data_IF_065436901065
#
_entry.id   IF_065436901065
#
_cell.length_a   1.000
_cell.length_b   1.000
_cell.length_c   1.000
_cell.angle_alpha   90.00
_cell.angle_beta   90.00
_cell.angle_gamma   90.00
#
_symmetry.space_group_name_H-M   'P 1'
#
loop_
_entity.id
_entity.type
_entity.pdbx_description
1 polymer ?
#
# COMPACT_ATOMS: atom_id res chain seq x y z
N UNK A 1 -16.89 4.80 13.58
CA UNK A 1 -15.49 4.55 14.96
C UNK A 1 -16.21 3.42 16.22
N UNK A 2 -17.76 4.24 16.44
CA UNK A 2 -18.31 3.14 17.62
C UNK A 2 -18.32 1.39 17.48
N UNK A 3 -18.78 1.20 16.05
CA UNK A 3 -19.09 -0.28 15.20
C UNK A 3 -18.03 -1.05 15.75
N UNK A 4 -18.29 -2.40 16.98
CA UNK A 4 -17.33 -2.86 16.33
C UNK A 4 -16.72 -4.00 14.97
N UNK A 5 -15.34 -4.37 15.83
CA UNK A 5 -14.25 -4.66 14.31
C UNK A 5 -14.95 -5.47 13.89
N UNK A 6 -15.63 -7.12 14.34
CA UNK A 6 -15.90 -8.05 14.16
C UNK A 6 -17.37 -7.52 13.42
N UNK A 7 -18.05 -6.69 13.35
CA UNK A 7 -19.11 -6.41 12.41
C UNK A 7 -18.63 -5.84 11.22
N UNK A 8 -17.64 -5.41 11.06
CA UNK A 8 -16.97 -5.04 9.70
C UNK A 8 -16.23 -5.93 8.95
N UNK A 9 -15.92 -7.12 9.34
CA UNK A 9 -15.01 -8.00 8.66
C UNK A 9 -15.40 -8.29 7.38
N UNK A 10 -16.40 -8.81 7.08
CA UNK A 10 -17.06 -8.86 5.61
C UNK A 10 -17.64 -7.58 5.54
N UNK A 11 -17.64 -6.26 5.47
CA UNK A 11 -18.42 -5.33 5.05
C UNK A 11 -17.36 -4.79 3.91
N UNK A 12 -18.19 -3.79 2.63
CA UNK A 12 -17.38 -2.87 1.98
C UNK A 12 -17.83 -1.62 2.70
N UNK A 13 -16.97 -0.86 2.45
CA UNK A 13 -17.48 0.33 1.96
C UNK A 13 -19.02 0.79 2.11
N UNK A 14 -19.13 0.87 0.85
CA UNK A 14 -20.54 0.74 0.41
C UNK A 14 -21.83 0.23 0.78
N UNK A 15 -21.33 -0.90 2.27
CA UNK A 15 -22.02 -1.09 2.82
C UNK A 15 -22.10 -0.31 4.10
N UNK A 16 -21.81 0.77 4.31
CA UNK A 16 -21.71 1.09 5.64
C UNK A 16 -22.15 3.03 5.48
N UNK A 17 -21.42 3.14 4.25
CA UNK A 17 -21.51 4.52 3.79
C UNK A 17 -22.82 4.40 2.43
N UNK A 18 -23.76 5.81 2.60
CA UNK A 18 -24.66 6.26 1.69
C UNK A 18 -23.76 7.20 0.55
N UNK A 19 -24.60 6.80 -0.54
CA UNK A 19 -24.20 7.54 -1.98
C UNK A 19 -23.78 8.81 -1.92
N UNK A 20 -24.01 9.69 -0.67
CA UNK A 20 -23.88 11.16 -0.86
C UNK A 20 -22.41 11.08 -0.16
N UNK A 21 -22.00 10.36 0.53
CA UNK A 21 -20.55 10.16 1.12
C UNK A 21 -19.83 10.11 -0.52
N UNK A 22 -19.91 9.35 -1.22
CA UNK A 22 -19.15 9.06 -2.35
C UNK A 22 -19.09 10.13 -3.32
N UNK A 23 -20.08 10.77 -3.33
CA UNK A 23 -19.88 12.47 -3.89
C UNK A 23 -19.23 13.28 -3.59
N UNK A 24 -19.33 13.68 -2.16
CA UNK A 24 -18.39 14.62 -1.29
C UNK A 24 -16.90 14.55 -1.61
N UNK A 25 -16.28 15.96 -1.11
CA UNK A 25 -15.16 16.50 -1.57
C UNK A 25 -14.00 15.74 -0.41
N UNK A 26 -15.03 14.71 0.82
CA UNK A 26 -14.33 14.00 1.99
C UNK A 26 -13.60 12.57 1.39
N UNK A 27 -15.07 12.14 0.36
CA UNK A 27 -14.55 11.06 -0.26
C UNK A 27 -13.43 10.91 -1.42
N UNK A 28 -13.41 12.09 -1.85
CA UNK A 28 -12.45 12.68 -3.02
C UNK A 28 -11.11 12.63 -2.33
N UNK A 29 -10.83 13.11 -1.46
CA UNK A 29 -9.58 13.55 -0.78
C UNK A 29 -9.09 12.22 -0.29
N UNK A 30 -10.04 11.07 0.56
CA UNK A 30 -9.26 10.24 1.27
C UNK A 30 -8.86 9.60 -0.09
N UNK A 31 -9.79 8.96 -0.60
CA UNK A 31 -9.65 8.18 -1.91
C UNK A 31 -8.34 8.59 -2.26
N UNK A 32 -8.15 9.67 -2.69
CA UNK A 32 -7.07 10.19 -3.30
C UNK A 32 -5.72 9.56 -2.64
N UNK A 33 -5.86 10.36 -1.42
CA UNK A 33 -5.07 10.11 -0.72
C UNK A 33 -4.22 8.65 0.17
N UNK A 34 -5.11 8.09 0.36
CA UNK A 34 -4.83 6.61 0.71
C UNK A 34 -5.68 5.45 -0.19
N UNK A 35 -5.60 5.88 -1.69
CA UNK A 35 -5.85 4.92 -2.51
C UNK A 35 -7.56 3.86 -2.42
N UNK A 36 -8.12 4.57 -1.92
CA UNK A 36 -9.14 3.41 -1.49
C UNK A 36 -10.08 4.09 -2.39
N UNK A 37 -10.78 2.70 -2.86
CA UNK A 37 -12.20 2.57 -3.97
C UNK A 37 -13.32 1.96 -3.23
N UNK A 38 -14.15 2.09 -3.71
CA UNK A 38 -15.58 2.11 -2.82
C UNK A 38 -15.58 0.79 -2.29
N UNK A 39 -15.18 -0.20 -2.68
CA UNK A 39 -15.42 -1.92 -2.86
C UNK A 39 -14.37 -2.02 -1.71
N UNK A 40 -13.26 -1.56 -1.33
CA UNK A 40 -12.62 -1.76 -0.10
C UNK A 40 -12.94 -1.91 0.96
N UNK A 41 -12.25 -2.53 1.62
CA UNK A 41 -12.90 -2.98 3.54
C UNK A 41 -13.32 -1.51 3.91
N UNK A 42 -14.35 -1.88 4.82
CA UNK A 42 -15.05 -1.07 6.03
C UNK A 42 -14.26 -0.60 6.83
N UNK A 43 -13.59 -1.99 7.76
CA UNK A 43 -12.67 -1.92 8.86
C UNK A 43 -11.65 -1.37 8.05
N UNK A 44 -10.84 -1.93 7.04
CA UNK A 44 -9.40 -1.01 6.79
C UNK A 44 -9.81 0.38 6.78
N UNK A 45 -11.26 0.76 6.16
CA UNK A 45 -11.28 2.24 6.25
C UNK A 45 -10.98 2.92 7.69
N UNK A 46 -12.39 2.75 8.31
CA UNK A 46 -12.57 2.42 9.71
C UNK A 46 -11.23 2.95 10.62
N UNK A 47 -10.35 1.88 10.57
CA UNK A 47 -8.73 1.93 10.87
C UNK A 47 -7.83 3.22 10.93
N UNK A 48 -7.90 2.95 9.07
CA UNK A 48 -7.31 4.26 8.75
C UNK A 48 -7.71 6.18 9.16
N UNK A 49 -9.16 6.10 9.30
CA UNK A 49 -9.84 7.17 10.00
C UNK A 49 -9.50 7.52 11.63
N UNK A 50 -9.53 6.55 12.28
CA UNK A 50 -8.90 6.09 13.78
C UNK A 50 -7.77 6.97 13.70
N UNK A 51 -6.70 6.55 12.87
CA UNK A 51 -5.60 6.72 13.19
C UNK A 51 -5.52 8.25 12.05
N UNK A 52 -5.81 9.03 11.41
CA UNK A 52 -6.01 10.12 10.86
C UNK A 52 -7.01 11.46 11.04
N UNK A 53 -7.87 10.80 11.78
CA UNK A 53 -8.93 12.27 12.15
C UNK A 53 -7.90 12.77 12.86
N UNK A 54 -7.30 12.78 13.44
CA UNK A 54 -7.03 14.14 14.26
C UNK A 54 -5.98 15.47 12.87
N UNK A 55 -6.07 14.76 12.16
CA UNK A 55 -5.24 15.18 11.04
C UNK A 55 -6.21 16.03 9.38
N UNK A 56 -7.93 15.41 9.58
CA UNK A 56 -8.68 15.72 8.43
C UNK A 56 -8.89 17.02 8.13
N UNK A 57 -8.82 18.23 9.62
CA UNK A 57 -9.09 19.79 9.23
C UNK A 57 -7.87 19.65 8.33
N UNK A 58 -6.64 19.11 8.38
CA UNK A 58 -5.49 19.86 7.08
C UNK A 58 -5.03 18.90 5.90
N UNK A 59 -6.07 17.99 5.39
CA UNK A 59 -6.07 17.81 4.38
C UNK A 59 -6.24 18.62 3.06
N UNK A 60 -6.85 19.49 2.95
CA UNK A 60 -7.41 20.50 1.73
C UNK A 60 -6.01 20.69 1.80
N UNK A 61 -5.04 21.24 2.83
CA UNK A 61 -3.94 21.87 2.30
C UNK A 61 -2.16 21.31 2.95
N UNK A 62 -2.37 20.03 3.64
CA UNK A 62 -1.44 19.39 3.93
C UNK A 62 -0.70 19.50 5.10
N UNK A 63 -0.94 20.91 5.42
CA UNK A 63 -0.68 21.24 6.51
C UNK A 63 -0.01 21.09 8.20
N UNK A 64 -0.59 19.31 8.12
CA UNK A 64 -0.67 18.30 9.13
C UNK A 64 0.81 17.77 8.98
N UNK A 65 0.64 17.31 7.64
CA UNK A 65 1.68 16.79 6.61
C UNK A 65 2.86 17.85 7.17
N UNK A 66 4.55 16.66 7.40
CA UNK A 66 5.70 16.81 7.73
C UNK A 66 7.20 16.36 6.43
N UNK A 67 7.38 16.84 5.58
CA UNK A 67 8.00 16.75 4.97
C UNK A 67 9.53 16.52 5.12
N UNK A 68 10.42 15.36 4.88
CA UNK A 68 11.96 15.88 4.94
C UNK A 68 12.45 16.79 3.84
N UNK A 69 13.60 17.68 4.62
CA UNK A 69 14.26 18.63 3.74
C UNK A 69 14.88 18.09 2.43
N UNK A 70 15.47 16.69 2.50
CA UNK A 70 16.13 15.67 2.21
C UNK A 70 15.65 14.43 1.57
N UNK A 71 16.01 14.16 0.47
CA UNK A 71 15.81 12.98 0.10
C UNK A 71 15.49 11.85 1.40
N UNK A 72 14.66 10.78 1.63
CA UNK A 72 14.55 10.26 3.03
C UNK A 72 15.73 8.82 3.02
N UNK A 73 16.21 8.53 1.40
CA UNK A 73 17.12 7.40 1.20
C UNK A 73 18.44 7.52 1.99
N UNK A 74 18.33 9.03 1.84
CA UNK A 74 20.29 9.77 2.05
C UNK A 74 20.28 9.83 3.48
N UNK A 75 19.04 11.02 3.78
CA UNK A 75 19.06 11.29 5.20
C UNK A 75 18.54 10.51 6.08
N UNK A 76 17.72 9.77 5.91
CA UNK A 76 17.28 8.80 7.04
C UNK A 76 17.93 7.27 6.96
N UNK A 77 17.22 6.73 5.93
CA UNK A 77 17.98 5.30 5.80
C UNK A 77 19.39 4.85 5.28
N UNK A 78 20.23 5.25 5.15
CA UNK A 78 21.61 5.07 5.15
C UNK A 78 22.14 5.59 6.41
N UNK A 79 21.98 6.12 7.08
CA UNK A 79 22.83 6.57 8.30
C UNK A 79 22.02 5.45 9.43
N UNK A 80 20.71 5.06 9.46
CA UNK A 80 20.12 3.79 10.11
C UNK A 80 20.46 2.40 9.79
N UNK A 81 20.75 2.42 8.39
CA UNK A 81 21.25 1.25 8.33
C UNK A 81 23.09 1.02 8.60
N UNK A 82 23.47 2.58 8.39
CA UNK A 82 25.34 2.54 9.19
C UNK A 82 24.89 2.03 10.43
N UNK A 83 24.30 2.78 11.13
CA UNK A 83 24.12 2.15 12.56
C UNK A 83 24.06 1.19 12.60
N UNK A 84 22.99 0.49 12.46
CA UNK A 84 22.70 -1.17 12.59
C UNK A 84 23.75 -2.29 12.20
N UNK A 85 24.72 -1.54 11.18
CA UNK A 85 25.92 -2.44 10.62
C UNK A 85 27.14 -2.61 11.77
N UNK A 86 27.08 -1.66 12.23
CA UNK A 86 28.16 -0.98 13.31
C UNK A 86 27.79 -1.75 14.86
N UNK A 87 26.84 -1.98 14.80
CA UNK A 87 26.10 -2.66 16.00
C UNK A 87 25.91 -4.31 15.94
N UNK A 88 25.73 -4.79 14.85
CA UNK A 88 26.73 -6.07 14.36
C UNK A 88 24.61 -6.68 13.71
N UNK A 89 24.15 -5.89 13.02
CA UNK A 89 23.01 -6.07 12.33
C UNK A 89 23.27 -6.92 11.22
N UNK A 90 23.15 -7.77 10.16
CA UNK A 90 23.39 -8.54 9.19
C UNK A 90 22.24 -8.25 8.13
N UNK A 91 22.54 -7.66 7.16
CA UNK A 91 21.64 -7.32 6.11
C UNK A 91 21.81 -8.43 4.79
N UNK A 92 20.81 -9.22 4.74
CA UNK A 92 21.40 -9.98 3.43
C UNK A 92 19.93 -9.42 1.85
N UNK A 93 20.66 -8.69 1.49
CA UNK A 93 20.39 -8.76 -0.24
C UNK A 93 20.80 -9.06 -1.23
N UNK A 94 19.40 -8.90 -2.40
CA UNK A 94 18.85 -9.77 -3.35
C UNK A 94 18.86 -11.26 -2.72
N UNK A 95 18.31 -11.68 -1.03
CA UNK A 95 17.82 -13.09 -0.63
C UNK A 95 15.97 -12.55 -0.36
N UNK A 96 15.70 -14.14 -1.33
CA UNK A 96 14.19 -14.11 -1.17
C UNK A 96 13.90 -15.04 -0.18
N UNK A 97 12.63 -14.46 0.49
CA UNK A 97 12.22 -15.78 1.67
C UNK A 97 11.17 -16.12 0.75
N UNK A 98 11.03 -17.58 0.62
CA UNK A 98 10.18 -18.37 -0.28
C UNK A 98 8.94 -19.13 0.52
N UNK A 99 9.45 -19.16 1.96
CA UNK A 99 8.57 -19.98 3.09
C UNK A 99 9.24 -19.84 3.85
N UNK A 100 7.98 -19.76 4.87
CA UNK A 100 7.98 -19.64 6.40
C UNK A 100 7.34 -21.01 7.10
N UNK A 101 7.77 -21.33 7.81
CA UNK A 101 6.91 -22.75 8.52
C UNK A 101 7.02 -22.82 10.08
N UNK A 102 5.72 -23.15 10.77
CA UNK A 102 5.30 -22.61 11.63
C UNK A 102 4.93 -23.88 12.43
N UNK A 103 5.37 -24.53 13.07
CA UNK A 103 4.53 -24.85 14.87
C UNK A 103 3.62 -24.47 15.09
N UNK A 104 2.16 -25.02 14.72
CA UNK A 104 1.06 -24.75 15.14
C UNK A 104 0.45 -25.25 16.18
N UNK A 105 0.02 -24.86 17.83
CA UNK A 105 -0.84 -25.54 18.65
C UNK A 105 -2.17 -24.46 19.04
N UNK A 106 -3.33 -25.07 19.89
CA UNK A 106 -4.31 -24.25 20.08
C UNK A 106 -3.74 -23.18 21.16
N UNK A 107 -2.81 -22.71 21.55
CA UNK A 107 -2.36 -21.76 22.44
C UNK A 107 -1.09 -21.40 21.71
N UNK A 108 -0.29 -21.66 20.98
CA UNK A 108 1.29 -21.60 20.49
C UNK A 108 1.46 -21.42 18.89
N UNK A 109 1.68 -20.26 18.40
CA UNK A 109 2.29 -20.44 17.30
C UNK A 109 3.80 -19.81 16.56
N UNK A 110 4.83 -20.78 16.48
CA UNK A 110 6.12 -20.32 16.80
C UNK A 110 6.41 -20.70 15.03
N UNK A 111 7.63 -19.66 14.98
CA UNK A 111 7.64 -20.00 13.38
C UNK A 111 9.65 -21.03 13.17
N UNK A 112 9.11 -22.28 12.77
CA UNK A 112 10.60 -23.56 12.74
C UNK A 112 11.21 -22.99 11.99
N UNK A 113 10.92 -22.93 10.84
CA UNK A 113 12.32 -22.26 9.56
C UNK A 113 11.47 -21.39 8.69
N UNK A 114 13.06 -20.95 7.95
CA UNK A 114 12.54 -20.00 7.03
C UNK A 114 13.40 -20.17 5.79
N UNK A 115 12.48 -20.52 4.67
CA UNK A 115 13.47 -20.91 3.35
C UNK A 115 13.98 -19.54 2.56
N UNK A 116 14.88 -19.26 2.19
CA UNK A 116 15.32 -18.42 1.87
C UNK A 116 16.11 -19.19 0.27
N UNK A 117 16.28 -18.25 -0.86
CA UNK A 117 16.69 -18.23 -2.47
C UNK A 117 17.67 -17.05 -2.44
N UNK A 118 18.75 -17.18 -2.85
CA UNK A 118 20.08 -16.41 -3.09
C UNK A 118 20.97 -16.91 -4.26
N UNK A 119 20.98 -16.07 -5.18
CA UNK A 119 21.70 -16.53 -6.81
C UNK A 119 21.31 -18.05 -7.16
N UNK A 120 19.81 -18.32 -6.77
CA UNK A 120 19.44 -19.83 -7.54
C UNK A 120 19.83 -20.79 -6.33
N UNK A 121 20.43 -20.97 -5.56
CA UNK A 121 20.57 -21.59 -4.75
C UNK A 121 19.40 -21.19 -3.37
N UNK A 122 19.07 -22.51 -2.80
CA UNK A 122 18.05 -22.58 -1.61
C UNK A 122 18.60 -23.10 -0.52
N UNK A 123 18.55 -21.96 0.53
CA UNK A 123 18.95 -22.41 1.95
C UNK A 123 17.58 -22.58 2.80
N UNK A 124 18.30 -23.56 4.22
CA UNK A 124 16.91 -23.50 4.96
C UNK A 124 17.22 -23.04 6.66
N UNK A 125 17.01 -22.20 6.81
CA UNK A 125 17.57 -21.44 8.16
C UNK A 125 16.89 -21.81 9.49
N UNK A 126 16.58 -22.63 10.44
CA UNK A 126 16.18 -23.12 11.35
C UNK A 126 16.11 -22.15 12.21
N UNK A 127 14.89 -22.07 12.94
CA UNK A 127 14.44 -20.85 14.18
C UNK A 127 14.53 -21.99 15.40
N UNK A 128 14.48 -21.65 16.83
CA UNK A 128 14.07 -22.04 17.93
C UNK A 128 13.48 -20.96 18.66
N UNK A 129 13.39 -21.30 20.09
CA UNK A 129 12.36 -20.91 20.95
C UNK A 129 12.61 -20.00 21.02
N UNK A 130 13.73 -19.47 20.80
CA UNK A 130 14.45 -17.72 21.41
C UNK A 130 15.03 -17.39 19.99
N UNK A 131 14.03 -17.31 18.92
CA UNK A 131 14.45 -16.38 18.11
C UNK A 131 13.03 -15.56 18.08
N UNK A 132 12.46 -14.66 17.50
CA UNK A 132 11.69 -13.71 17.16
C UNK A 132 11.58 -13.27 15.83
N UNK A 133 10.87 -13.56 15.05
CA UNK A 133 10.28 -13.51 13.55
C UNK A 133 9.53 -12.52 13.48
N UNK A 134 9.96 -11.50 12.18
CA UNK A 134 8.79 -10.11 11.78
C UNK A 134 8.94 -10.49 10.45
N UNK A 135 7.71 -10.76 9.60
CA UNK A 135 7.17 -10.87 8.84
C UNK A 135 6.45 -9.63 8.20
N UNK A 136 7.21 -8.49 6.78
CA UNK A 136 6.59 -7.75 6.69
C UNK A 136 6.71 -7.27 5.27
N UNK A 137 6.25 -8.28 4.80
CA UNK A 137 6.18 -8.43 3.16
C UNK A 137 5.17 -7.97 2.57
N UNK A 138 4.78 -7.89 1.42
CA UNK A 138 3.78 -7.57 0.33
C UNK A 138 3.09 -6.16 0.44
N UNK A 139 4.87 -5.24 -0.25
CA UNK A 139 4.36 -3.70 0.03
C UNK A 139 3.68 -3.41 -1.66
N UNK A 140 2.71 -2.58 -1.41
CA UNK A 140 2.36 -1.84 -2.32
C UNK A 140 3.13 -1.40 -3.73
N UNK A 141 4.47 -1.45 -3.70
CA UNK A 141 4.97 -1.46 -4.38
C UNK A 141 5.97 -2.69 -5.51
N UNK A 142 5.67 -3.59 -4.72
CA UNK A 142 6.23 -4.90 -4.85
C UNK A 142 6.36 -5.27 -6.32
N UNK A 143 4.95 -5.27 -6.89
CA UNK A 143 4.69 -5.58 -8.66
C UNK A 143 4.79 -4.45 -9.33
N UNK A 144 4.99 -3.19 -9.03
CA UNK A 144 5.20 -1.88 -9.53
C UNK A 144 6.09 -2.35 -10.97
N UNK A 145 5.47 -1.60 -12.26
CA UNK A 145 6.09 -1.48 -13.05
C UNK A 145 6.56 0.38 -13.66
N UNK A 146 7.35 0.37 -14.55
CA UNK A 146 7.29 1.47 -14.25
C UNK A 146 7.49 2.28 -15.95
N UNK A 147 7.02 3.60 -16.19
CA UNK A 147 7.29 4.13 -17.25
C UNK A 147 8.11 4.63 -17.86
N UNK A 148 7.97 5.48 -19.18
CA UNK A 148 8.87 6.54 -19.61
C UNK A 148 8.13 7.89 -20.34
N UNK A 149 8.85 8.74 -20.56
CA UNK A 149 8.24 10.13 -20.79
C UNK A 149 7.36 9.41 -22.48
N UNK A 150 7.21 8.67 -23.20
CA UNK A 150 6.94 7.94 -24.38
C UNK A 150 6.27 6.58 -24.00
N UNK A 151 6.57 6.11 -22.96
CA UNK A 151 6.00 4.30 -23.21
C UNK A 151 5.42 4.82 -21.60
N UNK A 152 3.84 4.15 -21.78
CA UNK A 152 3.37 3.97 -20.39
C UNK A 152 3.60 2.63 -20.01
N UNK A 153 3.23 2.75 -19.12
CA UNK A 153 3.74 1.40 -17.54
C UNK A 153 3.42 0.52 -18.15
N UNK A 154 3.73 -0.45 -18.23
CA UNK A 154 3.03 -1.77 -18.73
C UNK A 154 2.18 -2.68 -17.38
N UNK A 155 0.91 -2.89 -17.51
CA UNK A 155 -0.31 -3.45 -16.70
C UNK A 155 -0.05 -5.18 -16.67
N UNK A 156 0.58 -5.71 -16.07
CA UNK A 156 0.13 -7.39 -15.73
C UNK A 156 -1.02 -7.78 -15.31
N UNK A 157 -1.99 -8.10 -15.67
CA UNK A 157 -3.24 -8.63 -14.80
C UNK A 157 -2.54 -10.16 -14.29
N UNK A 158 -2.05 -10.92 -14.77
CA UNK A 158 -1.31 -12.17 -14.27
C UNK A 158 -0.36 -12.01 -12.74
N UNK A 159 -1.51 -12.62 -11.90
CA UNK A 159 -0.20 -12.97 -10.31
C UNK A 159 0.67 -13.59 -10.56
N UNK A 160 2.03 -12.68 -10.44
CA UNK A 160 3.50 -13.46 -10.46
C UNK A 160 3.61 -14.45 -9.11
N UNK A 161 4.29 -15.36 -9.82
CA UNK A 161 4.53 -16.57 -8.50
C UNK A 161 5.59 -15.92 -7.82
N UNK A 162 5.70 -16.20 -6.36
CA UNK A 162 6.84 -15.65 -5.62
C UNK A 162 7.19 -14.40 -4.99
N UNK A 163 5.99 -13.58 -5.58
CA UNK A 163 5.94 -12.38 -4.60
C UNK A 163 5.65 -12.56 -3.24
N UNK A 164 5.29 -11.30 -2.71
CA UNK A 164 4.30 -11.37 -1.27
C UNK A 164 3.47 -11.70 -1.24
N UNK A 165 2.35 -12.13 -2.03
CA UNK A 165 1.49 -12.56 -1.63
C UNK A 165 1.54 -14.44 -1.75
N UNK A 166 2.11 -15.06 -2.67
CA UNK A 166 3.02 -16.30 -2.41
C UNK A 166 2.91 -16.55 -0.93
N UNK A 167 4.21 -16.05 -0.82
CA UNK A 167 4.20 -16.29 0.71
C UNK A 167 3.49 -15.71 1.37
N UNK A 168 2.39 -14.82 1.73
CA UNK A 168 1.11 -14.80 2.10
C UNK A 168 0.37 -16.22 2.09
N UNK A 169 0.05 -16.59 1.46
CA UNK A 169 -0.51 -17.91 0.68
C UNK A 169 0.29 -19.27 1.15
N UNK A 170 0.83 -19.19 1.60
CA UNK A 170 1.49 -20.23 2.12
C UNK A 170 1.49 -20.05 3.33
N UNK A 171 2.03 -19.08 3.89
CA UNK A 171 1.66 -19.04 5.64
C UNK A 171 0.42 -19.43 5.90
N UNK A 172 -0.68 -18.76 5.21
CA UNK A 172 -2.39 -19.13 5.47
C UNK A 172 -2.21 -20.34 5.43
N UNK A 173 -1.97 -21.44 4.51
CA UNK A 173 -2.48 -22.22 4.61
C UNK A 173 -1.75 -23.56 5.16
N UNK A 174 -1.09 -23.21 6.61
CA UNK A 174 -0.77 -23.83 7.33
C UNK A 174 -1.62 -23.80 8.49
N UNK A 175 -2.20 -22.70 8.53
CA UNK A 175 -3.29 -22.64 9.72
C UNK A 175 -4.42 -21.67 9.13
N UNK A 176 -5.73 -21.94 9.55
CA UNK A 176 -6.81 -21.09 9.12
C UNK A 176 -6.60 -19.65 10.25
N UNK A 177 -6.06 -19.11 11.15
CA UNK A 177 -5.82 -18.39 12.24
C UNK A 177 -4.39 -17.38 11.68
N UNK A 178 -3.97 -17.29 10.58
CA UNK A 178 -2.82 -16.90 9.99
C UNK A 178 -3.84 -15.59 8.87
N UNK A 179 -4.80 -15.93 8.85
CA UNK A 179 -5.71 -15.05 7.74
C UNK A 179 -6.36 -15.77 6.43
N UNK A 180 -6.85 -15.04 5.47
CA UNK A 180 -7.59 -15.32 4.51
C UNK A 180 -6.81 -14.16 3.48
N UNK A 181 -5.88 -14.48 3.17
CA UNK A 181 -5.43 -13.97 1.82
C UNK A 181 -6.49 -14.05 0.01
N UNK A 182 -6.75 -14.96 0.33
CA UNK A 182 -8.08 -14.75 -0.85
C UNK A 182 -8.77 -13.57 -0.58
N UNK A 183 -9.03 -12.26 0.37
CA UNK A 183 -10.05 -11.75 0.34
C UNK A 183 -8.83 -10.36 -0.25
N UNK A 184 -7.89 -10.44 -0.69
CA UNK A 184 -7.27 -9.29 -1.07
C UNK A 184 -6.08 -9.88 -2.15
N UNK A 185 -5.76 -11.04 -2.06
CA UNK A 185 -4.61 -11.27 -3.29
C UNK A 185 -5.52 -11.75 -4.57
N UNK A 186 -6.56 -11.51 -5.05
CA UNK A 186 -7.05 -11.93 -5.99
C UNK A 186 -7.57 -11.51 -7.58
N UNK A 187 -7.37 -10.24 -7.39
CA UNK A 187 -7.86 -9.45 -8.76
C UNK A 187 -6.73 -8.18 -8.77
N UNK A 188 -5.47 -8.44 -9.63
CA UNK A 188 -4.30 -7.25 -9.85
C UNK A 188 -5.45 -6.21 -10.48
N UNK A 189 -6.33 -6.21 -11.10
CA UNK A 189 -7.29 -4.84 -11.53
C UNK A 189 -7.69 -4.18 -10.70
N UNK A 190 -8.39 -4.96 -9.79
CA UNK A 190 -8.88 -4.39 -8.44
C UNK A 190 -7.83 -3.43 -7.83
N UNK A 191 -6.94 -3.55 -7.78
CA UNK A 191 -5.80 -3.25 -6.53
C UNK A 191 -4.69 -2.71 -7.36
N UNK A 192 -5.26 -2.39 -9.04
CA UNK A 192 -4.47 -1.60 -9.94
C UNK A 192 -4.33 0.07 -9.31
N UNK A 193 -2.84 0.54 -8.95
CA UNK A 193 -3.30 2.12 -8.75
C UNK A 193 -1.86 2.56 -9.54
N UNK A 194 -2.54 3.48 -10.06
CA UNK A 194 -1.23 4.21 -11.26
C UNK A 194 -1.13 5.32 -10.77
N UNK A 195 0.18 6.01 -10.68
CA UNK A 195 0.41 7.50 -10.32
C UNK A 195 1.43 8.03 -11.15
N UNK A 196 1.87 9.05 -11.51
CA UNK A 196 2.85 10.18 -12.55
C UNK A 196 3.26 11.17 -11.50
N UNK A 197 4.19 11.44 -11.50
CA UNK A 197 4.69 12.88 -11.68
C UNK A 197 5.21 13.14 -12.82
N UNK A 198 4.52 14.70 -13.18
CA UNK A 198 5.25 15.45 -13.76
C UNK A 198 5.46 16.26 -13.48
N UNK A 199 6.83 16.63 -14.40
CA UNK A 199 8.45 17.98 -14.45
C UNK A 199 7.91 18.77 -15.20
N UNK A 200 7.33 20.13 -15.12
CA UNK A 200 7.90 21.18 -16.36
C UNK A 200 8.34 22.15 -16.57
N UNK A 201 8.94 22.74 -17.31
CA UNK A 201 9.47 23.91 -17.08
C UNK A 201 9.13 24.75 -17.81
N UNK A 202 7.55 24.81 -18.01
CA UNK A 202 6.83 25.68 -18.89
C UNK A 202 5.56 26.28 -17.28
N UNK A 203 5.39 27.88 -16.79
CA UNK A 203 4.45 28.06 -16.29
C UNK A 203 3.19 27.72 -17.19
N UNK A 204 2.83 27.69 -17.89
CA UNK A 204 1.33 27.27 -18.85
C UNK A 204 0.81 26.24 -17.94
N UNK A 205 1.57 25.01 -18.13
CA UNK A 205 0.87 23.76 -16.62
C UNK A 205 0.15 24.27 -15.49
N UNK A 206 0.95 25.16 -14.60
CA UNK A 206 0.63 25.46 -13.73
C UNK A 206 -0.83 26.52 -13.57
N UNK A 207 -0.39 27.20 -14.98
CA UNK A 207 -2.02 27.68 -15.10
C UNK A 207 -3.39 27.54 -15.57
N UNK A 208 -2.87 25.94 -16.37
CA UNK A 208 -4.08 25.30 -16.71
C UNK A 208 -4.65 24.52 -15.53
N UNK A 209 -3.79 24.03 -14.51
CA UNK A 209 -4.19 23.44 -13.22
C UNK A 209 -4.83 24.22 -12.50
N UNK A 210 -4.66 25.62 -12.72
CA UNK A 210 -5.36 26.50 -11.68
C UNK A 210 -6.13 26.72 -12.43
N UNK A 211 -6.31 27.37 -13.74
CA UNK A 211 -7.90 27.10 -14.65
C UNK A 211 -8.86 26.10 -14.16
N UNK A 212 -8.23 25.02 -13.88
CA UNK A 212 -9.15 23.88 -14.13
C UNK A 212 -9.90 23.75 -12.63
N UNK A 213 -8.65 23.63 -11.57
CA UNK A 213 -9.06 22.91 -10.15
C UNK A 213 -9.34 24.70 -9.35
N UNK A 214 -9.58 25.90 -9.86
CA UNK A 214 -9.68 26.90 -9.48
C UNK A 214 -9.32 27.31 -8.08
N UNK A 215 -7.74 26.95 -7.81
CA UNK A 215 -6.66 27.28 -6.95
C UNK A 215 -5.73 27.42 -7.46
N UNK A 216 -4.79 28.46 -6.64
CA UNK A 216 -3.01 28.68 -7.26
C UNK A 216 -2.89 27.42 -6.70
N UNK A 217 -1.85 26.90 -7.60
CA UNK A 217 -0.59 25.97 -7.50
C UNK A 217 0.33 25.85 -6.43
N UNK A 218 0.86 27.36 -6.50
CA UNK A 218 1.79 27.61 -5.61
C UNK A 218 1.40 27.97 -4.07
N UNK A 219 -0.20 28.34 -4.18
CA UNK A 219 -0.56 28.49 -2.70
C UNK A 219 -0.33 28.05 -1.70
N UNK A 220 0.34 26.30 -2.02
CA UNK A 220 0.27 25.30 -1.06
C UNK A 220 -0.90 24.91 -0.64
N UNK A 221 -2.01 24.67 -1.50
CA UNK A 221 -3.30 24.32 -1.54
C UNK A 221 -2.76 22.82 -2.49
N UNK A 222 -3.68 21.88 -2.14
CA UNK A 222 -3.32 20.42 -3.43
C UNK A 222 -4.87 21.00 -4.12
N UNK A 223 -4.69 21.31 -5.18
CA UNK A 223 -5.49 20.75 -6.04
C UNK A 223 -6.11 19.31 -6.21
N UNK A 224 -6.95 18.79 -6.01
CA UNK A 224 -7.88 17.67 -6.83
C UNK A 224 -8.54 18.02 -7.32
N UNK A 225 -8.57 17.30 -8.67
CA UNK A 225 -9.55 17.07 -9.68
C UNK A 225 -9.86 15.92 -9.77
N UNK A 226 -11.06 15.41 -9.81
CA UNK A 226 -11.74 13.93 -10.09
C UNK A 226 -12.10 14.27 -11.09
N UNK A 227 -11.97 13.51 -12.43
CA UNK A 227 -12.60 13.64 -13.60
C UNK A 227 -13.61 12.13 -13.94
N UNK A 228 -14.54 12.05 -13.34
CA UNK A 228 -15.48 10.65 -13.91
C UNK A 228 -15.06 10.88 -15.42
N UNK A 229 -13.85 10.16 -15.86
CA UNK A 229 -14.42 9.36 -17.03
C UNK A 229 -15.40 8.17 -16.86
N UNK A 230 -16.50 8.29 -17.07
CA UNK A 230 -17.68 7.14 -17.48
C UNK A 230 -16.50 6.77 -18.34
N UNK A 231 -16.56 5.73 -18.72
CA UNK A 231 -16.24 4.75 -19.89
C UNK A 231 -17.74 5.08 -20.91
N UNK A 232 -17.73 6.30 -21.67
CA UNK A 232 -18.79 6.35 -22.57
C UNK A 232 -18.97 4.86 -23.25
N UNK A 233 -19.95 4.18 -23.01
CA UNK A 233 -20.50 2.64 -23.73
C UNK A 233 -20.68 3.86 -25.27
N UNK A 234 -19.30 4.11 -26.19
CA UNK A 234 -20.01 3.73 -27.65
C UNK A 234 -20.67 2.64 -28.12
N UNK A 235 -21.79 3.20 -27.98
CA UNK A 235 -23.18 2.69 -28.37
C UNK A 235 -22.96 3.29 -30.19
N UNK A 236 -22.09 2.91 -30.95
CA UNK A 236 -22.56 3.19 -32.33
C UNK A 236 -23.24 1.96 -32.84
#
# INVERSE_FOLDING_TARGET
>A
FFTPDEQLYDKRITDVFDDEVFSSNFWMYWRTMFAFENWHSALEMKLYIKRFIHHIGGLPDFKALRFTRYNQYESIILPMEKYLKEHGVQFHYATKVTDVRFDVTATRKQASSITVEHDGQTDVIDLTENDLLFITNGGCVESSTYGSQNTPAPFDPELKPGNGWDLWKKIAAQDASFGRPEKFCYDPEQSNWMSATVTTLDDKIPQYIQKICKRDPFSGHTPVSYTHLRAHETSA
#
